data_IF_061617990383
#
_entry.id   IF_061617990383
#
_cell.length_a   1.000
_cell.length_b   1.000
_cell.length_c   1.000
_cell.angle_alpha   90.00
_cell.angle_beta   90.00
_cell.angle_gamma   90.00
#
_symmetry.space_group_name_H-M   'P 1'
#
loop_
_entity.id
_entity.type
_entity.pdbx_description
1 polymer ?
#
# COMPACT_ATOMS: atom_id res chain seq x y z
N UNK A 1 6.00 -14.81 7.26
CA UNK A 1 6.08 -13.33 7.66
C UNK A 1 5.12 -12.93 6.87
N UNK A 2 5.27 -11.24 6.93
CA UNK A 2 4.11 -10.58 5.84
C UNK A 2 5.18 -9.34 5.75
N UNK A 3 4.70 -8.59 4.80
CA UNK A 3 5.06 -7.25 4.60
C UNK A 3 4.19 -6.01 4.32
N UNK A 4 4.25 -4.48 5.23
CA UNK A 4 2.94 -3.64 4.93
C UNK A 4 3.59 -2.63 3.90
N UNK A 5 2.71 -2.53 3.01
CA UNK A 5 3.65 -2.07 1.96
C UNK A 5 2.14 -0.66 1.72
N UNK A 6 2.47 0.51 2.14
CA UNK A 6 1.78 1.61 1.90
C UNK A 6 1.73 2.14 0.98
N UNK A 7 0.91 3.13 0.03
CA UNK A 7 0.59 3.71 -0.96
C UNK A 7 0.93 2.63 -2.37
N UNK A 8 0.34 1.63 -2.10
CA UNK A 8 0.65 -0.04 -2.90
C UNK A 8 -0.14 0.01 -4.14
N UNK A 9 -1.44 1.30 -4.10
CA UNK A 9 -2.44 1.39 -5.65
C UNK A 9 -1.81 2.94 -6.40
N UNK A 10 -0.79 3.11 -6.20
CA UNK A 10 -0.38 3.83 -6.87
C UNK A 10 0.99 3.61 -7.93
N UNK A 11 1.56 4.49 -8.40
CA UNK A 11 2.18 3.35 -9.85
C UNK A 11 2.97 2.82 -9.15
N UNK A 12 4.58 3.09 -8.56
CA UNK A 12 5.64 2.89 -8.17
C UNK A 12 5.13 1.62 -7.28
N UNK A 13 4.27 1.74 -6.29
CA UNK A 13 3.33 0.94 -4.69
C UNK A 13 2.86 -0.32 -5.66
N UNK A 14 1.92 -0.53 -6.81
CA UNK A 14 1.45 -1.44 -7.60
C UNK A 14 2.40 -2.49 -8.06
N UNK A 15 3.38 -1.74 -8.88
CA UNK A 15 4.27 -2.85 -9.36
C UNK A 15 5.35 -3.34 -8.47
N UNK A 16 5.59 -2.79 -7.03
CA UNK A 16 6.55 -3.24 -6.56
C UNK A 16 5.36 -4.89 -5.72
N UNK A 17 4.27 -4.35 -5.48
CA UNK A 17 3.48 -5.13 -4.84
C UNK A 17 3.25 -6.76 -5.72
N UNK A 18 3.01 -6.33 -6.91
CA UNK A 18 3.14 -7.21 -8.36
C UNK A 18 4.14 -8.15 -8.34
N UNK A 19 5.08 -7.27 -8.32
CA UNK A 19 6.58 -8.34 -8.42
C UNK A 19 6.89 -8.63 -6.90
N UNK A 20 7.05 -8.03 -5.88
CA UNK A 20 7.10 -9.08 -4.55
C UNK A 20 6.23 -10.23 -4.96
N UNK A 21 5.20 -10.07 -4.86
CA UNK A 21 3.99 -11.59 -4.82
C UNK A 21 4.69 -12.34 -6.40
N UNK A 22 4.37 -12.34 -7.48
CA UNK A 22 5.37 -13.43 -8.29
C UNK A 22 6.81 -13.61 -7.98
N UNK A 23 7.51 -13.14 -7.36
CA UNK A 23 8.97 -14.11 -6.67
C UNK A 23 8.84 -14.22 -5.48
N UNK A 24 8.00 -13.78 -4.38
CA UNK A 24 8.13 -14.63 -3.04
C UNK A 24 7.34 -15.18 -2.63
N UNK A 25 7.54 -15.55 -1.51
CA UNK A 25 5.99 -16.67 -0.76
C UNK A 25 5.58 -15.80 0.48
N UNK A 26 5.24 -14.32 0.51
CA UNK A 26 5.39 -13.44 1.44
C UNK A 26 4.51 -12.80 1.36
N UNK A 27 3.09 -12.90 2.07
CA UNK A 27 2.16 -11.68 2.09
C UNK A 27 2.42 -10.55 2.37
N UNK A 28 1.72 -9.55 1.46
CA UNK A 28 1.39 -8.43 1.62
C UNK A 28 0.46 -7.54 2.22
N UNK A 29 0.63 -6.50 2.96
CA UNK A 29 -1.27 -5.98 3.57
C UNK A 29 -0.36 -4.39 2.82
N UNK A 30 -1.09 -4.43 1.81
CA UNK A 30 -1.55 -3.19 1.21
C UNK A 30 -2.56 -2.64 1.59
N UNK A 31 -1.20 -1.00 2.57
CA UNK A 31 -2.77 0.17 2.50
C UNK A 31 -2.72 1.36 1.89
N UNK A 32 -3.57 1.72 1.02
CA UNK A 32 -3.66 2.68 0.53
C UNK A 32 -4.85 3.71 0.60
N UNK A 33 -4.91 4.59 0.54
CA UNK A 33 -5.84 5.51 0.90
C UNK A 33 -6.79 5.86 -0.50
N UNK A 34 -6.49 5.80 -1.19
CA UNK A 34 -7.13 6.05 -2.83
C UNK A 34 -7.47 6.94 -3.25
N UNK A 35 -6.37 8.08 -3.20
CA UNK A 35 -6.51 9.48 -3.29
C UNK A 35 -6.85 9.61 -5.36
N UNK A 36 -6.44 10.65 -5.48
CA UNK A 36 -6.42 10.55 -6.77
C UNK A 36 -5.22 9.93 -7.70
N UNK A 37 -4.57 9.65 -6.94
CA UNK A 37 -3.36 8.87 -7.50
C UNK A 37 -3.06 7.45 -7.15
N UNK A 38 -4.18 6.69 -6.22
CA UNK A 38 -4.13 5.70 -6.05
C UNK A 38 -5.08 5.09 -7.26
N UNK A 39 -5.08 3.71 -7.91
CA UNK A 39 -6.04 3.42 -9.30
C UNK A 39 -6.26 1.78 -8.35
N UNK A 40 -7.45 1.14 -8.05
CA UNK A 40 -7.54 -0.44 -7.86
C UNK A 40 -7.41 -1.06 -9.32
N UNK A 41 -7.45 -0.66 -10.42
CA UNK A 41 -6.88 -1.49 -11.78
C UNK A 41 -5.39 -1.31 -11.59
N UNK A 42 -4.27 -1.16 -11.04
CA UNK A 42 -3.55 -1.33 -11.05
C UNK A 42 -3.21 -2.60 -10.64
N UNK A 43 -3.68 -3.14 -9.50
CA UNK A 43 -4.12 -4.27 -8.63
C UNK A 43 -4.55 -5.12 -9.58
N UNK A 44 -5.39 -4.90 -10.57
CA UNK A 44 -6.49 -6.06 -10.79
C UNK A 44 -5.88 -7.50 -10.53
N UNK A 45 -4.83 -7.58 -11.44
CA UNK A 45 -3.58 -9.19 -11.89
C UNK A 45 -4.12 -10.06 -10.03
N UNK A 46 -3.81 -9.33 -9.02
CA UNK A 46 -4.39 -9.72 -7.59
C UNK A 46 -5.75 -10.01 -7.09
N UNK A 47 -6.43 -9.62 -7.68
CA UNK A 47 -7.80 -9.63 -7.78
C UNK A 47 -7.94 -11.67 -7.12
N UNK A 48 -8.82 -11.94 -6.02
CA UNK A 48 -8.74 -13.48 -5.22
C UNK A 48 -7.20 -13.83 -4.81
N UNK A 49 -6.21 -13.24 -5.05
CA UNK A 49 -4.91 -13.77 -4.49
C UNK A 49 -4.56 -13.56 -2.90
N UNK A 50 -5.02 -14.81 -1.94
CA UNK A 50 -5.06 -15.23 -0.76
C UNK A 50 -3.76 -14.09 -0.28
N UNK A 51 -2.83 -14.16 -0.92
CA UNK A 51 -1.74 -13.77 -0.15
C UNK A 51 -1.50 -11.55 -0.24
N UNK A 52 -2.37 -11.36 -1.29
CA UNK A 52 -2.77 -10.20 -1.25
C UNK A 52 -3.87 -9.45 -0.32
N UNK A 53 -3.66 -8.91 0.83
CA UNK A 53 -4.56 -8.04 1.63
C UNK A 53 -4.60 -6.94 1.47
N UNK A 54 -5.62 -6.05 0.95
CA UNK A 54 -6.15 -4.42 0.53
C UNK A 54 -6.69 -4.00 1.71
N UNK A 55 -6.07 -2.73 2.03
CA UNK A 55 -6.77 -2.24 3.32
C UNK A 55 -6.85 -0.94 2.78
N UNK A 56 -8.28 0.24 2.89
CA UNK A 56 -8.54 0.73 2.48
C UNK A 56 -8.24 1.89 3.90
N UNK A 57 -7.27 2.57 4.12
CA UNK A 57 -7.25 3.74 4.94
C UNK A 57 -6.11 4.77 4.42
N UNK A 58 -6.18 5.73 5.73
CA UNK A 58 -4.53 6.71 5.50
C UNK A 58 -3.58 5.98 6.77
N UNK A 59 -2.58 6.13 6.39
CA UNK A 59 -1.86 6.24 6.78
C UNK A 59 -1.58 7.50 7.98
N UNK A 60 -2.06 8.58 7.88
CA UNK A 60 -2.31 9.28 9.19
C UNK A 60 -3.47 8.81 10.47
N UNK A 61 -4.00 7.69 10.17
CA UNK A 61 -4.75 7.08 11.13
C UNK A 61 -4.38 5.74 12.11
N UNK A 62 -3.09 6.31 12.82
CA UNK A 62 -2.51 6.12 14.02
C UNK A 62 -3.39 4.19 14.77
N UNK A 63 -4.73 4.79 14.73
CA UNK A 63 -5.34 3.33 15.41
C UNK A 63 -5.33 2.71 14.35
N UNK A 64 -5.77 2.61 13.03
CA UNK A 64 -5.68 1.95 11.85
C UNK A 64 -4.07 0.96 12.18
N UNK A 65 -2.85 1.91 11.81
CA UNK A 65 -1.58 1.70 11.87
C UNK A 65 -1.25 0.72 12.49
N UNK A 66 -2.02 1.42 14.50
CA UNK A 66 -1.51 0.40 14.89
C UNK A 66 -2.14 -1.44 15.26
N UNK A 67 -3.10 -1.09 14.69
CA UNK A 67 -4.20 -2.53 14.14
C UNK A 67 -3.71 -3.42 13.18
N UNK A 68 -3.07 -2.46 12.19
CA UNK A 68 -2.31 -3.50 11.43
C UNK A 68 -0.82 -4.23 11.60
N UNK A 69 -0.51 -3.73 11.94
CA UNK A 69 0.46 -3.52 12.69
C UNK A 69 0.93 -5.20 14.09
N UNK A 70 -0.22 -5.01 14.87
CA UNK A 70 -0.60 -6.17 15.76
C UNK A 70 -1.11 -7.17 14.95
N UNK A 71 -2.07 -6.72 14.26
CA UNK A 71 -2.78 -7.98 13.44
C UNK A 71 -1.98 -9.26 12.52
N UNK A 72 -1.15 -7.99 12.00
CA UNK A 72 0.04 -9.02 10.75
C UNK A 72 0.99 -9.02 11.01
N UNK A 73 1.72 -8.77 12.22
CA UNK A 73 3.17 -8.55 12.64
C UNK A 73 4.09 -8.27 11.51
N UNK A 74 3.97 -7.44 10.72
CA UNK A 74 5.23 -7.41 9.39
C UNK A 74 5.99 -7.57 9.95
N UNK A 75 7.42 -8.29 9.32
CA UNK A 75 8.92 -7.94 9.25
C UNK A 75 9.19 -6.60 8.94
N UNK A 76 8.70 -6.17 7.87
CA UNK A 76 8.95 -5.05 7.48
C UNK A 76 8.02 -4.50 6.82
N UNK A 77 8.55 -2.42 7.08
CA UNK A 77 7.65 -1.61 6.40
C UNK A 77 8.06 -0.89 5.20
N UNK A 78 7.49 -0.86 4.20
CA UNK A 78 7.58 -0.09 2.81
C UNK A 78 6.76 0.96 2.45
N UNK A 79 7.21 2.26 2.49
CA UNK A 79 6.40 3.42 2.81
C UNK A 79 6.04 4.06 1.29
N UNK A 80 5.34 3.86 0.34
CA UNK A 80 5.58 4.71 -0.88
C UNK A 80 3.86 6.13 -0.82
N UNK A 81 3.38 5.64 0.22
CA UNK A 81 2.50 6.44 0.58
C UNK A 81 2.91 8.38 0.45
N UNK A 82 2.16 9.33 -0.66
CA UNK A 82 2.75 10.81 -0.78
C UNK A 82 1.86 10.78 -1.70
N UNK A 83 1.55 12.44 -1.42
CA UNK A 83 1.43 13.10 -2.80
C UNK A 83 2.26 13.53 -3.14
N UNK A 84 2.35 13.54 -4.91
CA UNK A 84 3.23 13.56 -5.50
C UNK A 84 3.52 14.62 -6.64
N UNK A 85 2.34 15.04 -7.08
CA UNK A 85 2.15 16.45 -7.76
C UNK A 85 2.41 17.68 -6.84
N UNK A 86 4.34 18.10 -7.41
CA UNK A 86 4.22 19.37 -7.59
C UNK A 86 3.54 20.46 -7.39
N UNK A 87 2.67 20.48 -8.71
CA UNK A 87 1.51 21.88 -8.54
C UNK A 87 0.42 22.03 -7.86
N UNK A 88 0.80 20.88 -6.58
CA UNK A 88 -0.38 21.24 -5.83
C UNK A 88 0.56 21.50 -4.44
N UNK A 89 1.79 21.32 -4.45
CA UNK A 89 3.05 21.47 -3.44
C UNK A 89 3.24 23.32 -3.35
N UNK A 90 2.66 23.86 -4.37
CA UNK A 90 2.85 25.30 -4.74
C UNK A 90 1.72 25.99 -3.98
N UNK A 91 0.52 25.10 -3.57
CA UNK A 91 -0.30 26.00 -2.52
C UNK A 91 -0.65 25.97 -1.39
N UNK A 92 0.07 25.57 -1.06
CA UNK A 92 -0.03 25.60 0.44
C UNK A 92 1.16 25.11 1.66
N UNK A 93 2.38 25.50 2.09
CA UNK A 93 3.35 24.94 2.87
C UNK A 93 2.55 25.20 4.11
#
# INVERSE_FOLDING_TARGET
MSILVTGGAGFIGANFVIDWLAHNDEPVINLDKLTYAGNLENLAGLQGNERHVFVRGDIGETSLVDRLLAEHRPRAVINFAAESHVDRSIHGP
#
